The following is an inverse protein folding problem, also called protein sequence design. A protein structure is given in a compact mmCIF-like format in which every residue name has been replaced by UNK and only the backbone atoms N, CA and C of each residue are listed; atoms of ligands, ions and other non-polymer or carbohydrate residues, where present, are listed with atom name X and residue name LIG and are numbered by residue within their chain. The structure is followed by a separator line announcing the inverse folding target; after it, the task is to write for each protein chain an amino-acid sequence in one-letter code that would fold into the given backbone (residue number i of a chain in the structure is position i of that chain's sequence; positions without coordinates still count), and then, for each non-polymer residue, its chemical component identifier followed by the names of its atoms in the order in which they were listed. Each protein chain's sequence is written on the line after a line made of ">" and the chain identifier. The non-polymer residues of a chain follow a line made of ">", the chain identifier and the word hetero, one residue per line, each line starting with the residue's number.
data_IF_696722117115
#
_entry.id   IF_696722117115
#
_cell.length_a   1.000
_cell.length_b   1.000
_cell.length_c   1.000
_cell.angle_alpha   90.00
_cell.angle_beta   90.00
_cell.angle_gamma   90.00
#
_symmetry.space_group_name_H-M   'P 1'
#
loop_
_entity.id
_entity.type
_entity.pdbx_description
1 polymer ?
#
# COMPACT_ATOMS: atom_id res chain seq x y z
N UNK A 1 -1.04 34.93 -0.37
CA UNK A 1 -2.44 35.28 -1.57
C UNK A 1 -3.19 34.78 -2.48
N UNK A 2 -3.97 33.15 -2.23
CA UNK A 2 -4.09 32.88 -3.00
C UNK A 2 -5.77 32.29 -2.29
N UNK A 3 -6.87 33.49 -2.17
CA UNK A 3 -8.23 33.45 -2.01
C UNK A 3 -8.75 32.66 -2.83
N UNK A 4 -9.27 31.69 -2.76
CA UNK A 4 -11.09 31.04 -3.30
C UNK A 4 -11.98 31.95 -2.77
N UNK A 5 -12.30 32.76 -4.08
CA UNK A 5 -13.89 33.12 -3.83
C UNK A 5 -14.78 32.20 -3.82
N UNK A 6 -15.54 31.69 -2.79
CA UNK A 6 -16.80 31.78 -2.58
C UNK A 6 -17.70 32.36 -2.15
N UNK A 7 -18.95 33.23 -2.83
CA UNK A 7 -19.50 33.72 -2.40
C UNK A 7 -20.86 33.10 -1.44
N UNK A 8 -20.82 33.62 0.46
CA UNK A 8 -21.31 33.10 1.53
C UNK A 8 -20.36 32.69 2.60
N UNK A 9 -20.28 33.68 3.34
CA UNK A 9 -19.47 33.69 4.26
C UNK A 9 -20.21 32.92 5.62
N UNK A 10 -19.90 31.53 4.88
CA UNK A 10 -20.14 30.99 6.72
C UNK A 10 -18.85 29.65 6.61
N UNK A 11 -18.07 30.32 7.74
CA UNK A 11 -16.86 30.32 8.39
C UNK A 11 -16.72 28.86 8.86
N UNK A 12 -16.64 27.91 7.81
CA UNK A 12 -17.03 26.10 8.76
C UNK A 12 -15.17 26.06 9.27
N UNK A 13 -15.45 26.10 10.61
CA UNK A 13 -14.59 25.62 10.88
C UNK A 13 -14.03 24.40 11.10
N UNK A 14 -12.56 24.54 10.47
CA UNK A 14 -12.08 22.68 9.95
C UNK A 14 -11.49 21.90 11.21
N UNK A 15 -12.77 21.27 11.15
CA UNK A 15 -13.18 20.26 12.34
C UNK A 15 -11.84 19.29 12.25
N UNK A 16 -11.17 19.38 13.63
CA UNK A 16 -9.91 18.72 13.69
C UNK A 16 -9.97 17.15 13.29
N UNK A 17 -9.87 16.94 12.16
CA UNK A 17 -10.34 15.30 11.66
C UNK A 17 -8.71 14.56 12.57
N UNK A 18 -9.02 13.66 13.20
CA UNK A 18 -7.78 12.73 13.73
C UNK A 18 -7.62 12.14 12.66
N UNK A 19 -8.07 11.98 11.78
CA UNK A 19 -7.50 11.22 10.54
C UNK A 19 -8.30 11.60 9.24
N UNK A 20 -7.28 11.92 8.13
CA UNK A 20 -7.94 12.16 6.94
C UNK A 20 -7.12 11.32 6.08
N UNK A 21 -8.10 11.09 4.83
CA UNK A 21 -7.10 10.37 3.46
C UNK A 21 -7.03 11.32 2.39
N UNK A 22 -5.74 10.98 2.12
CA UNK A 22 -5.15 12.43 0.95
C UNK A 22 -4.44 10.83 -0.19
N UNK A 23 -4.64 11.36 -1.54
CA UNK A 23 -4.27 10.36 -2.41
C UNK A 23 -4.22 9.15 -2.38
N UNK A 24 -5.15 8.27 -1.72
CA UNK A 24 -4.84 6.85 -0.86
C UNK A 24 -3.93 6.43 0.03
N UNK A 25 -3.44 8.19 0.67
CA UNK A 25 -2.90 7.65 2.26
C UNK A 25 -3.51 8.34 2.98
N UNK A 26 -3.45 7.27 4.24
CA UNK A 26 -4.46 7.64 5.62
C UNK A 26 -3.20 8.81 6.54
N UNK A 27 -3.67 10.10 6.63
CA UNK A 27 -2.60 11.01 7.56
C UNK A 27 -3.88 10.83 8.85
N UNK A 28 -2.74 10.67 9.93
CA UNK A 28 -2.94 10.90 11.06
C UNK A 28 -2.57 12.56 11.76
N UNK A 29 -3.30 13.10 12.58
CA UNK A 29 -2.95 14.16 13.01
C UNK A 29 -1.41 14.28 13.41
N UNK A 30 -1.05 12.76 14.27
CA UNK A 30 0.37 12.63 14.78
C UNK A 30 1.49 12.66 13.89
N UNK A 31 0.94 12.75 12.23
CA UNK A 31 2.06 11.85 11.47
C UNK A 31 1.98 10.21 11.52
N UNK A 32 1.91 10.15 12.27
CA UNK A 32 1.98 8.85 12.89
C UNK A 32 1.75 7.60 11.72
N UNK A 33 2.37 7.07 10.40
CA UNK A 33 2.03 6.00 9.71
C UNK A 33 2.11 4.55 9.78
N UNK A 34 1.61 4.14 10.80
CA UNK A 34 0.94 2.51 11.44
C UNK A 34 0.28 2.27 10.71
N UNK A 35 -1.00 2.92 10.99
CA UNK A 35 -2.22 2.21 10.64
C UNK A 35 -2.26 2.23 8.66
N UNK A 36 -1.79 3.42 8.52
CA UNK A 36 -1.51 3.15 6.45
C UNK A 36 -0.75 2.04 6.14
N UNK A 37 0.51 2.22 7.04
CA UNK A 37 1.41 0.90 6.48
C UNK A 37 0.49 -0.70 6.57
N UNK A 38 -0.23 -1.05 7.68
CA UNK A 38 -0.97 -1.99 8.14
C UNK A 38 -2.23 -2.46 6.91
N UNK A 39 -2.80 -1.15 7.34
CA UNK A 39 -3.73 -1.38 5.34
C UNK A 39 -3.30 -1.14 4.05
N UNK A 40 -2.00 -0.83 3.92
CA UNK A 40 -1.18 -0.89 2.81
C UNK A 40 -0.74 -2.37 2.31
N UNK A 41 -0.11 -2.98 3.41
CA UNK A 41 0.14 -4.50 3.65
C UNK A 41 -1.06 -5.22 4.04
N UNK A 42 -2.19 -5.34 4.05
CA UNK A 42 -3.05 -5.91 3.97
C UNK A 42 -4.04 -5.90 2.52
N UNK A 43 -3.64 -4.52 1.77
CA UNK A 43 -4.09 -4.42 0.15
C UNK A 43 -3.20 -5.21 -0.35
N UNK A 44 -1.68 -5.17 -0.06
CA UNK A 44 -0.81 -6.02 -0.95
C UNK A 44 -1.06 -7.54 -0.66
N UNK A 45 -1.00 -7.95 0.33
CA UNK A 45 -1.47 -9.15 0.93
C UNK A 45 -2.45 -9.88 -0.09
N UNK A 46 -3.68 -9.29 0.29
CA UNK A 46 -5.06 -9.80 -0.40
C UNK A 46 -4.49 -9.85 -1.81
N UNK A 47 -4.27 -9.04 -3.06
CA UNK A 47 -3.50 -8.89 -4.29
C UNK A 47 -2.40 -10.09 -4.21
N UNK A 48 -1.72 -10.73 -3.32
CA UNK A 48 -0.69 -12.00 -3.70
C UNK A 48 -1.88 -13.37 -3.27
N UNK A 49 -3.08 -12.74 -2.47
CA UNK A 49 -3.82 -14.17 -3.16
C UNK A 49 -4.84 -14.22 -3.83
N UNK A 50 -4.90 -13.32 -4.22
CA UNK A 50 -5.80 -12.73 -5.59
C UNK A 50 -4.49 -13.70 -7.08
N UNK A 51 -3.76 -13.41 -7.09
CA UNK A 51 -2.40 -13.46 -7.92
C UNK A 51 -1.98 -15.65 -7.47
N UNK A 52 -2.36 -15.79 -6.49
CA UNK A 52 -2.18 -17.19 -6.28
C UNK A 52 -3.51 -17.80 -6.73
N UNK A 53 -4.43 -17.45 -6.45
CA UNK A 53 -6.14 -18.05 -6.59
C UNK A 53 -6.04 -18.26 -8.42
N UNK A 54 -5.45 -17.00 -9.24
CA UNK A 54 -6.01 -17.18 -10.31
C UNK A 54 -4.49 -17.67 -11.56
N UNK A 55 -3.54 -17.69 -11.13
CA UNK A 55 -2.18 -17.80 -12.06
C UNK A 55 -1.83 -19.37 -11.56
N UNK A 56 -2.49 -19.76 -10.61
CA UNK A 56 -1.90 -21.11 -10.18
C UNK A 56 -0.62 -22.24 -11.19
N UNK A 57 -0.98 -22.51 -12.49
CA UNK A 57 -0.73 -22.70 -13.44
C UNK A 57 0.00 -21.90 -14.39
N UNK A 58 -0.27 -20.71 -13.96
CA UNK A 58 1.06 -19.77 -15.21
C UNK A 58 2.36 -19.80 -15.24
N UNK A 59 3.01 -19.29 -16.36
CA UNK A 59 4.63 -20.09 -16.11
C UNK A 59 4.86 -18.23 -15.25
N UNK A 60 6.27 -18.90 -14.71
CA UNK A 60 6.87 -17.89 -13.30
C UNK A 60 7.14 -16.77 -14.02
N UNK A 61 7.14 -16.17 -15.54
CA UNK A 61 8.22 -14.93 -15.48
C UNK A 61 6.77 -14.15 -15.55
N UNK A 62 4.93 -15.15 -16.37
CA UNK A 62 4.19 -14.15 -16.06
C UNK A 62 3.60 -13.58 -14.54
N UNK A 63 3.95 -14.92 -13.66
CA UNK A 63 3.52 -14.42 -12.55
C UNK A 63 4.38 -13.03 -11.53
N UNK A 64 5.77 -13.69 -12.23
CA UNK A 64 6.43 -12.51 -11.39
C UNK A 64 6.47 -11.26 -12.32
N UNK A 65 6.03 -11.05 -13.37
CA UNK A 65 5.47 -9.87 -14.02
C UNK A 65 4.71 -9.01 -13.38
N UNK A 66 3.18 -9.95 -13.24
CA UNK A 66 2.39 -10.20 -12.64
C UNK A 66 2.21 -9.58 -11.20
N UNK A 67 3.15 -10.24 -10.24
CA UNK A 67 3.95 -9.59 -9.06
C UNK A 67 4.43 -8.20 -8.68
N UNK A 68 5.27 -7.78 -10.10
CA UNK A 68 6.02 -6.50 -10.13
C UNK A 68 4.56 -5.78 -10.36
N UNK A 69 3.92 -5.54 -11.41
CA UNK A 69 3.37 -4.23 -11.89
C UNK A 69 1.83 -4.19 -10.76
N UNK A 70 1.17 -5.27 -9.86
CA UNK A 70 0.23 -4.95 -9.37
C UNK A 70 0.51 -4.98 -7.65
N UNK A 71 1.28 -5.94 -6.97
CA UNK A 71 1.77 -5.99 -5.71
C UNK A 71 3.23 -4.90 -5.31
N UNK A 72 3.84 -4.81 -5.96
CA UNK A 72 4.70 -3.89 -6.12
C UNK A 72 4.64 -2.42 -6.25
N UNK A 73 4.17 -2.24 -6.91
CA UNK A 73 2.83 -1.04 -7.39
C UNK A 73 2.56 -0.22 -5.98
N UNK A 74 1.37 -1.68 -5.33
CA UNK A 74 0.83 -0.61 -3.64
C UNK A 74 1.84 -0.56 -2.88
N UNK A 75 3.18 -1.36 -2.70
CA UNK A 75 4.34 -1.21 -1.59
C UNK A 75 4.96 -0.20 -1.95
N UNK A 76 5.10 0.31 -3.23
CA UNK A 76 6.07 1.38 -3.52
C UNK A 76 5.65 2.99 -4.00
N UNK A 77 4.27 3.03 -4.14
CA UNK A 77 3.62 3.72 -4.38
C UNK A 77 2.76 4.56 -2.76
N UNK A 78 3.96 6.39 -3.05
CA UNK A 78 3.52 6.78 -1.82
C UNK A 78 5.04 6.62 -0.66
N UNK A 79 5.56 5.81 -1.00
CA UNK A 79 6.69 5.34 0.01
C UNK A 79 7.45 6.89 1.06
N UNK A 80 7.75 7.69 -0.26
CA UNK A 80 8.45 9.03 0.31
C UNK A 80 7.28 10.02 0.86
N UNK A 81 6.44 9.63 0.66
CA UNK A 81 5.20 10.54 1.77
C UNK A 81 5.37 9.69 3.18
N UNK A 82 4.92 8.74 2.88
CA UNK A 82 4.94 7.85 4.50
C UNK A 82 6.13 6.72 4.86
N UNK A 83 7.36 6.40 4.44
CA UNK A 83 8.17 5.53 4.86
C UNK A 83 8.71 6.59 6.45
N UNK A 84 8.79 5.26 7.07
CA UNK A 84 8.70 5.14 8.04
C UNK A 84 10.40 4.36 8.87
N UNK A 85 11.45 5.34 9.07
CA UNK A 85 12.28 4.66 9.47
C UNK A 85 12.62 3.79 10.93
N UNK A 86 11.63 3.43 11.32
CA UNK A 86 11.39 2.18 12.13
C UNK A 86 11.76 1.11 11.75
N UNK A 87 12.45 0.48 12.08
CA UNK A 87 13.06 -1.07 11.99
C UNK A 87 11.76 -2.19 11.76
N UNK A 88 10.28 -2.12 12.50
CA UNK A 88 9.71 -2.71 12.52
C UNK A 88 8.61 -2.34 11.11
N UNK A 89 8.36 -1.50 10.94
CA UNK A 89 7.58 -0.87 9.73
C UNK A 89 8.41 -1.76 8.33
N UNK A 90 10.00 -1.41 7.80
CA UNK A 90 10.52 -2.15 7.16
C UNK A 90 10.14 -3.26 7.11
N UNK A 91 10.53 -4.37 8.26
CA UNK A 91 10.28 -5.55 8.29
C UNK A 91 9.00 -6.57 7.89
N UNK A 92 7.64 -5.65 8.46
CA UNK A 92 6.09 -5.72 7.89
C UNK A 92 5.93 -5.57 6.54
N UNK A 93 7.08 -4.62 5.69
CA UNK A 93 6.61 -4.43 4.40
C UNK A 93 7.18 -5.75 3.85
N UNK A 94 8.92 -5.67 3.77
CA UNK A 94 9.74 -7.16 3.55
C UNK A 94 8.97 -8.25 3.90
N UNK A 95 8.21 -8.91 5.13
CA UNK A 95 7.65 -9.59 4.49
C UNK A 95 6.75 -10.40 3.55
N UNK A 96 6.01 -9.11 2.67
CA UNK A 96 5.29 -9.56 1.75
C UNK A 96 5.77 -10.15 0.44
N UNK A 97 7.15 -9.51 0.15
CA UNK A 97 7.57 -10.22 -0.85
C UNK A 97 8.08 -11.08 -0.55
N UNK A 98 8.66 -11.36 0.56
CA UNK A 98 9.47 -12.70 0.93
C UNK A 98 8.10 -14.03 1.53
N UNK A 99 7.76 -13.74 1.10
CA UNK A 99 6.18 -14.75 1.16
C UNK A 99 6.56 -14.72 -0.34
N UNK A 100 5.57 -14.05 -1.37
CA UNK A 100 5.40 -13.92 -2.66
C UNK A 100 6.53 -15.11 -3.39
N UNK A 101 8.24 -14.56 -3.15
CA UNK A 101 9.23 -15.23 -3.22
C UNK A 101 9.41 -16.98 -3.39
N UNK A 102 8.93 -17.37 -2.34
CA UNK A 102 8.47 -18.69 -1.82
C UNK A 102 8.01 -19.93 -2.90
N UNK A 103 6.95 -19.11 -3.28
CA UNK A 103 5.55 -19.40 -4.34
C UNK A 103 6.00 -20.32 -5.46
N UNK A 104 7.12 -19.50 -6.24
CA UNK A 104 7.23 -19.64 -7.53
C UNK A 104 8.48 -21.41 -7.44
N UNK A 105 8.76 -21.66 -6.17
CA UNK A 105 9.95 -22.74 -6.24
C UNK A 105 8.47 -24.25 -5.73
N UNK A 106 7.28 -23.96 -6.20
CA UNK A 106 6.42 -24.86 -6.05
C UNK A 106 5.85 -25.77 -7.39
N UNK A 107 6.40 -24.73 -8.52
CA UNK A 107 5.97 -25.22 -10.00
C UNK A 107 7.21 -25.89 -10.45
N UNK A 108 7.72 -26.84 -9.88
CA UNK A 108 9.01 -27.05 -10.61
C UNK A 108 8.70 -28.52 -10.37
N UNK A 109 7.95 -29.11 -10.65
CA UNK A 109 7.29 -30.57 -10.76
C UNK A 109 6.02 -30.94 -11.40
N UNK A 110 6.31 -30.68 -12.60
CA UNK A 110 5.88 -31.50 -13.79
C UNK A 110 6.54 -31.00 -15.30
#
# INVERSE_FOLDING_TARGET
>A
TYGLMGQGGVEVPLAEAEKTMDLDILLDFKLIFNNHIFQTVRKANRMVSLLKCNFKNAPIAAFLLLYKSMVRSILEYGVVAWYSFRKYHIQHLKRVPKRASKVPFQCRGL
#
